data_IF_292779219453
#
_entry.id   IF_292779219453
#
_cell.length_a   1.000
_cell.length_b   1.000
_cell.length_c   1.000
_cell.angle_alpha   90.00
_cell.angle_beta   90.00
_cell.angle_gamma   90.00
#
_symmetry.space_group_name_H-M   'P 1'
#
loop_
_entity.id
_entity.type
_entity.pdbx_description
1 polymer ?
#
# COMPACT_ATOMS: atom_id res chain seq x y z
N UNK A 1 -67.25 -10.39 26.38
CA UNK A 1 -66.47 -10.12 25.50
C UNK A 1 -64.66 -9.79 26.32
N UNK A 2 -64.50 -9.72 27.59
CA UNK A 2 -63.25 -10.19 28.38
C UNK A 2 -62.60 -11.31 27.98
N UNK A 3 -63.26 -12.45 27.70
CA UNK A 3 -62.72 -14.12 27.84
C UNK A 3 -62.38 -14.38 26.05
N UNK A 4 -63.09 -13.60 25.53
CA UNK A 4 -62.82 -13.12 23.75
C UNK A 4 -61.48 -12.95 23.90
N UNK A 5 -61.26 -11.43 24.12
CA UNK A 5 -60.35 -11.35 23.65
C UNK A 5 -59.09 -11.72 24.58
N UNK A 6 -58.92 -11.74 25.24
CA UNK A 6 -57.81 -12.47 26.03
C UNK A 6 -57.33 -13.95 25.39
N UNK A 7 -58.05 -14.99 25.21
CA UNK A 7 -57.93 -16.02 24.16
C UNK A 7 -57.44 -15.56 22.39
N UNK A 8 -57.88 -14.78 22.15
CA UNK A 8 -57.63 -13.55 20.58
C UNK A 8 -55.89 -13.20 21.23
N UNK A 9 -55.76 -12.84 22.63
CA UNK A 9 -54.45 -11.86 22.55
C UNK A 9 -53.36 -12.98 22.84
N UNK A 10 -54.02 -14.53 23.58
CA UNK A 10 -52.83 -15.92 23.76
C UNK A 10 -52.62 -16.11 22.50
N UNK A 11 -53.70 -16.33 21.74
CA UNK A 11 -53.29 -16.60 20.69
C UNK A 11 -52.53 -16.48 19.59
N UNK A 12 -52.66 -14.99 19.72
CA UNK A 12 -51.72 -14.29 18.78
C UNK A 12 -50.41 -14.23 19.08
N UNK A 13 -49.45 -13.97 20.31
CA UNK A 13 -48.80 -14.31 21.22
C UNK A 13 -48.05 -16.12 20.91
N UNK A 14 -49.07 -16.56 20.63
CA UNK A 14 -48.46 -17.91 20.60
C UNK A 14 -48.05 -18.51 18.90
N UNK A 15 -48.93 -17.47 18.02
CA UNK A 15 -48.87 -17.46 16.44
C UNK A 15 -47.70 -17.00 16.19
N UNK A 16 -46.73 -15.28 17.23
CA UNK A 16 -45.93 -14.59 16.60
C UNK A 16 -44.07 -15.41 17.57
N UNK A 17 -44.90 -16.89 18.99
CA UNK A 17 -43.45 -17.45 18.81
C UNK A 17 -43.37 -18.11 18.19
N UNK A 18 -44.33 -18.79 17.50
CA UNK A 18 -44.09 -19.83 16.30
C UNK A 18 -43.59 -19.49 15.08
N UNK A 19 -43.36 -18.22 14.06
CA UNK A 19 -42.68 -17.63 13.56
C UNK A 19 -41.26 -17.62 13.74
N UNK A 20 -40.80 -17.22 14.69
CA UNK A 20 -39.46 -16.51 15.29
C UNK A 20 -38.97 -18.08 14.81
N UNK A 21 -39.39 -19.51 14.69
CA UNK A 21 -37.89 -20.32 14.55
C UNK A 21 -37.69 -20.95 13.46
N UNK A 22 -38.94 -20.60 12.27
CA UNK A 22 -38.71 -21.01 11.11
C UNK A 22 -37.78 -19.85 10.62
N UNK A 23 -37.46 -18.76 10.72
CA UNK A 23 -36.63 -17.76 9.54
C UNK A 23 -35.43 -18.21 10.06
N UNK A 24 -35.15 -18.96 10.80
CA UNK A 24 -33.28 -19.27 11.10
C UNK A 24 -33.18 -20.45 10.99
N UNK A 25 -33.32 -21.01 9.87
CA UNK A 25 -32.76 -22.18 9.66
C UNK A 25 -33.12 -22.86 8.54
N UNK A 26 -33.61 -21.29 7.13
CA UNK A 26 -33.56 -21.11 6.04
C UNK A 26 -32.97 -20.22 5.01
N UNK A 27 -31.38 -19.78 5.72
CA UNK A 27 -30.57 -19.17 5.15
C UNK A 27 -29.52 -19.96 5.49
N UNK A 28 -29.11 -21.28 5.43
CA UNK A 28 -28.31 -21.49 5.71
C UNK A 28 -27.75 -23.04 4.62
N UNK A 29 -28.81 -23.15 3.30
CA UNK A 29 -28.61 -24.01 2.63
C UNK A 29 -29.08 -23.48 1.08
N UNK A 30 -28.32 -22.74 0.52
CA UNK A 30 -28.66 -22.18 -0.99
C UNK A 30 -27.22 -21.52 -1.69
N UNK A 31 -27.07 -22.74 -1.88
CA UNK A 31 -25.66 -22.80 -3.34
C UNK A 31 -25.74 -21.25 -4.38
N UNK A 32 -24.76 -20.51 -4.93
CA UNK A 32 -23.88 -20.66 -5.78
C UNK A 32 -22.77 -19.38 -6.10
N UNK A 33 -22.12 -20.00 -6.59
CA UNK A 33 -20.52 -19.49 -7.22
C UNK A 33 -19.87 -18.96 -6.08
N UNK A 34 -18.74 -20.31 -6.73
CA UNK A 34 -17.04 -19.32 -6.47
C UNK A 34 -16.77 -18.89 -7.24
N UNK A 35 -16.94 -17.05 -7.63
CA UNK A 35 -16.32 -16.45 -8.22
C UNK A 35 -14.95 -16.23 -8.00
N UNK A 36 -13.48 -17.02 -8.64
CA UNK A 36 -12.39 -16.38 -8.57
C UNK A 36 -12.34 -15.26 -9.21
N UNK A 37 -12.67 -14.27 -8.30
CA UNK A 37 -11.99 -12.60 -8.66
C UNK A 37 -10.53 -12.77 -7.94
N UNK A 38 -9.82 -12.73 -9.13
CA UNK A 38 -8.30 -12.62 -8.63
C UNK A 38 -9.02 -11.23 -8.40
N UNK A 39 -8.24 -11.10 -6.73
CA UNK A 39 -8.01 -10.07 -6.41
C UNK A 39 -6.94 -9.25 -7.03
N UNK A 40 -7.03 -7.95 -8.17
CA UNK A 40 -6.25 -7.28 -8.46
C UNK A 40 -5.94 -6.51 -7.43
N UNK A 41 -4.38 -6.18 -6.92
CA UNK A 41 -3.74 -5.80 -5.51
C UNK A 41 -4.47 -4.22 -6.16
N UNK A 42 -4.38 -3.38 -4.80
CA UNK A 42 -4.70 -1.60 -5.45
C UNK A 42 -3.60 -1.37 -5.97
N UNK A 43 -3.36 0.01 -6.33
CA UNK A 43 -2.02 0.39 -7.64
C UNK A 43 -0.63 1.26 -6.37
N UNK A 44 -1.82 1.22 -4.64
CA UNK A 44 -0.95 1.38 -3.96
C UNK A 44 -0.14 0.16 -3.37
N UNK A 45 -1.39 -0.69 -2.96
CA UNK A 45 -0.15 -2.04 -2.39
C UNK A 45 0.47 -2.18 -3.82
N UNK A 46 0.39 -2.09 -5.13
CA UNK A 46 1.64 -2.67 -5.93
C UNK A 46 2.58 -1.64 -5.85
N UNK A 47 2.64 -0.20 -5.67
CA UNK A 47 3.55 0.50 -5.14
C UNK A 47 4.23 0.57 -4.25
N UNK A 48 3.51 -0.27 -3.36
CA UNK A 48 4.27 -0.52 -1.71
C UNK A 48 4.97 -1.82 -1.72
N UNK A 49 4.29 -2.67 -2.59
CA UNK A 49 5.13 -4.12 -2.19
C UNK A 49 6.28 -4.21 -3.57
N UNK A 50 6.31 -3.23 -4.66
CA UNK A 50 7.31 -3.06 -5.40
C UNK A 50 9.06 -1.95 -4.72
N UNK A 51 8.50 -1.28 -3.67
CA UNK A 51 9.19 -0.35 -2.63
C UNK A 51 10.01 -1.68 -1.73
N UNK A 52 9.32 -2.60 -0.83
CA UNK A 52 9.54 -3.44 -0.21
C UNK A 52 10.42 -4.12 -0.95
N UNK A 53 9.98 -4.47 -2.36
CA UNK A 53 10.94 -5.83 -3.00
C UNK A 53 12.04 -4.89 -3.47
N UNK A 54 12.40 -3.87 -3.59
CA UNK A 54 13.82 -3.10 -3.75
C UNK A 54 14.58 -2.48 -2.83
N UNK A 55 14.25 -3.12 -1.29
CA UNK A 55 14.63 -3.24 -0.08
C UNK A 55 15.19 -4.39 0.36
N UNK A 56 14.55 -5.45 -0.26
CA UNK A 56 14.76 -6.64 0.07
C UNK A 56 15.80 -7.32 -1.09
N UNK A 57 16.17 -6.78 -1.72
CA UNK A 57 16.71 -7.08 -3.06
C UNK A 57 18.33 -6.58 -2.62
N UNK A 58 18.25 -5.19 -1.95
CA UNK A 58 19.37 -4.75 -1.81
C UNK A 58 20.16 -5.19 -0.65
N UNK A 59 19.23 -5.77 0.48
CA UNK A 59 19.82 -6.21 1.74
C UNK A 59 20.04 -7.69 1.16
N UNK A 60 19.35 -8.42 0.33
CA UNK A 60 20.03 -9.60 -0.06
C UNK A 60 21.41 -9.88 -0.94
N UNK A 61 21.81 -8.57 -1.79
CA UNK A 61 23.08 -8.30 -2.25
C UNK A 61 24.23 -8.00 -0.98
N UNK A 62 24.17 -7.59 -0.24
CA UNK A 62 24.95 -7.25 1.20
C UNK A 62 25.33 -8.97 1.74
N UNK A 63 24.47 -9.66 1.66
CA UNK A 63 24.62 -11.04 2.50
C UNK A 63 25.11 -12.33 1.66
N UNK A 64 25.61 -11.70 -0.10
CA UNK A 64 25.85 -12.90 -0.71
C UNK A 64 27.27 -13.61 -1.07
N UNK A 65 28.25 -12.47 0.18
CA UNK A 65 29.52 -13.29 0.37
C UNK A 65 29.81 -13.75 0.97
N UNK A 66 29.85 -15.62 1.26
CA UNK A 66 30.38 -16.35 1.85
C UNK A 66 29.89 -17.87 2.03
N UNK A 67 30.57 -18.59 0.85
CA UNK A 67 31.12 -19.94 0.76
C UNK A 67 29.87 -21.01 -0.04
N UNK A 68 30.49 -21.72 -1.07
CA UNK A 68 29.96 -23.21 -1.63
C UNK A 68 31.22 -24.16 -1.10
N UNK A 69 30.13 -25.21 -0.35
CA UNK A 69 30.89 -26.95 -1.09
C UNK A 69 29.55 -27.47 -0.83
N UNK A 70 28.81 -28.35 -1.76
CA UNK A 70 28.90 -30.26 -2.12
C UNK A 70 28.69 -31.15 -1.39
N UNK A 71 27.89 -31.93 -1.84
CA UNK A 71 27.46 -33.36 -1.48
C UNK A 71 26.19 -33.77 -1.62
N UNK A 72 26.29 -34.38 -2.90
CA UNK A 72 25.26 -35.69 -3.85
C UNK A 72 23.96 -36.27 -2.69
N UNK A 73 23.22 -36.44 -4.14
CA UNK A 73 22.98 -38.08 -4.26
C UNK A 73 21.85 -37.83 -5.15
N UNK A 74 21.84 -38.77 -6.28
CA UNK A 74 21.27 -39.17 -7.28
C UNK A 74 20.14 -40.45 -7.32
N UNK A 75 19.09 -40.32 -8.00
CA UNK A 75 17.78 -41.27 -8.03
C UNK A 75 16.56 -41.47 -7.82
N UNK A 76 15.60 -40.28 -8.64
CA UNK A 76 14.00 -40.75 -8.24
C UNK A 76 13.15 -40.44 -9.47
N UNK A 77 13.36 -41.01 -10.43
CA UNK A 77 12.09 -41.62 -11.15
C UNK A 77 11.02 -40.21 -11.72
N UNK A 78 11.14 -40.13 -13.17
CA UNK A 78 10.40 -39.81 -14.14
C UNK A 78 8.67 -40.08 -13.96
N UNK A 79 8.13 -39.07 -13.27
CA UNK A 79 7.50 -39.07 -13.21
C UNK A 79 6.94 -37.75 -12.80
N UNK A 80 7.81 -36.34 -12.73
CA UNK A 80 7.73 -35.06 -12.58
C UNK A 80 7.69 -34.24 -13.27
N UNK A 81 7.11 -34.61 -14.83
CA UNK A 81 7.42 -34.03 -15.42
C UNK A 81 5.85 -32.62 -16.37
N UNK A 82 5.09 -32.96 -15.45
CA UNK A 82 3.91 -31.96 -15.20
C UNK A 82 3.34 -30.53 -14.81
N UNK A 83 4.18 -30.66 -13.65
CA UNK A 83 4.62 -29.46 -13.10
C UNK A 83 5.60 -29.02 -12.56
N UNK A 84 6.46 -28.80 -14.02
CA UNK A 84 7.34 -28.14 -13.35
C UNK A 84 7.45 -26.50 -13.41
N UNK A 85 7.19 -25.50 -12.46
CA UNK A 85 6.41 -24.40 -12.57
C UNK A 85 7.59 -23.66 -12.74
N UNK A 86 6.84 -22.51 -13.54
CA UNK A 86 8.17 -21.58 -13.50
C UNK A 86 8.87 -20.88 -13.12
N UNK A 87 10.14 -20.90 -12.88
CA UNK A 87 10.92 -20.34 -11.77
C UNK A 87 10.34 -18.66 -11.55
N UNK A 88 9.94 -18.26 -12.44
CA UNK A 88 9.86 -16.68 -12.52
C UNK A 88 8.43 -16.46 -11.84
N UNK A 89 7.86 -17.55 -11.30
CA UNK A 89 6.34 -17.57 -10.81
C UNK A 89 6.12 -16.79 -9.63
N UNK A 90 7.38 -16.96 -8.41
CA UNK A 90 7.27 -16.59 -7.33
C UNK A 90 8.78 -15.98 -6.84
N UNK A 91 9.50 -15.28 -8.22
CA UNK A 91 10.84 -14.49 -8.03
C UNK A 91 10.13 -12.94 -7.86
N UNK A 92 9.58 -12.24 -7.30
CA UNK A 92 9.92 -10.83 -7.02
C UNK A 92 11.07 -10.13 -7.78
N UNK A 93 10.88 -9.50 -8.61
CA UNK A 93 11.96 -8.40 -9.35
C UNK A 93 11.93 -7.09 -8.64
N UNK A 94 12.59 -6.18 -8.27
CA UNK A 94 12.74 -4.69 -8.15
C UNK A 94 11.93 -4.20 -9.64
N UNK A 95 11.80 -2.86 -8.98
CA UNK A 95 11.54 -1.63 -10.15
C UNK A 95 12.32 -1.34 -11.47
N UNK A 96 11.26 -1.82 -12.15
CA UNK A 96 11.92 -1.74 -13.58
C UNK A 96 12.94 -2.81 -14.09
N UNK A 97 12.64 -4.13 -13.35
CA UNK A 97 13.10 -5.54 -13.79
C UNK A 97 12.45 -6.30 -14.02
N UNK A 98 12.24 -7.39 -14.74
CA UNK A 98 11.44 -8.31 -14.68
C UNK A 98 12.22 -9.42 -15.10
N UNK A 99 11.23 -10.76 -14.43
CA UNK A 99 11.48 -11.99 -14.27
C UNK A 99 12.31 -12.86 -15.59
N UNK A 100 13.05 -13.16 -15.93
CA UNK A 100 13.53 -14.24 -17.12
C UNK A 100 14.10 -15.52 -16.73
N UNK A 101 13.73 -16.45 -17.22
CA UNK A 101 14.31 -17.85 -17.23
C UNK A 101 15.71 -17.99 -18.19
N UNK A 102 16.92 -18.20 -17.74
CA UNK A 102 17.71 -18.49 -18.10
C UNK A 102 17.78 -19.63 -18.43
N UNK A 103 17.87 -20.64 -17.88
CA UNK A 103 18.00 -21.90 -17.55
C UNK A 103 16.79 -22.20 -16.84
N UNK A 104 16.47 -23.85 -17.10
CA UNK A 104 15.14 -24.45 -17.07
C UNK A 104 14.77 -24.46 -15.84
N UNK A 105 15.93 -24.09 -14.52
CA UNK A 105 15.62 -24.15 -13.15
C UNK A 105 16.26 -22.97 -12.48
N UNK A 106 16.78 -21.66 -13.50
CA UNK A 106 17.07 -20.18 -12.66
C UNK A 106 16.48 -19.15 -13.80
N UNK A 107 16.14 -18.14 -12.76
CA UNK A 107 15.46 -17.29 -13.31
C UNK A 107 16.55 -15.72 -13.01
N UNK A 108 16.55 -14.64 -13.86
CA UNK A 108 16.88 -13.91 -13.01
C UNK A 108 16.17 -12.60 -13.45
N UNK A 109 16.49 -11.29 -12.08
CA UNK A 109 16.05 -10.31 -12.72
C UNK A 109 16.59 -9.34 -13.91
N UNK A 110 16.38 -8.94 -14.77
CA UNK A 110 16.65 -8.26 -15.70
C UNK A 110 15.91 -7.13 -16.26
N UNK A 111 16.88 -5.53 -16.84
CA UNK A 111 15.79 -4.47 -16.71
C UNK A 111 14.67 -4.58 -18.01
N UNK A 112 13.51 -4.34 -17.89
CA UNK A 112 12.66 -4.28 -18.70
C UNK A 112 13.18 -3.62 -19.61
N UNK A 113 12.97 -4.31 -21.38
CA UNK A 113 12.75 -4.11 -22.19
C UNK A 113 12.34 -2.54 -23.02
N UNK A 114 10.65 -2.86 -22.94
CA UNK A 114 9.82 -2.12 -23.30
C UNK A 114 8.73 -1.84 -22.72
N UNK A 115 8.80 -0.71 -22.02
CA UNK A 115 7.25 0.08 -21.73
C UNK A 115 6.53 0.64 -22.76
N UNK A 116 5.37 0.15 -22.12
CA UNK A 116 3.68 0.70 -22.88
C UNK A 116 3.82 2.22 -23.23
N UNK A 117 3.56 2.34 -24.01
CA UNK A 117 3.31 4.24 -24.02
C UNK A 117 2.16 4.63 -23.88
N UNK A 118 2.50 5.64 -22.61
CA UNK A 118 1.30 6.54 -22.45
C UNK A 118 0.50 7.51 -22.58
N UNK A 119 -0.55 7.61 -23.01
CA UNK A 119 -0.72 8.39 -24.24
C UNK A 119 -1.76 9.57 -22.99
N UNK A 120 -1.87 9.47 -21.98
CA UNK A 120 -2.40 9.58 -20.81
C UNK A 120 -1.29 11.11 -20.26
N UNK A 121 -1.61 12.37 -20.30
CA UNK A 121 -0.56 13.49 -19.79
C UNK A 121 -0.72 13.01 -17.94
N UNK A 122 -1.29 12.63 -17.82
CA UNK A 122 -1.46 12.99 -16.29
C UNK A 122 -0.76 11.22 -15.50
N UNK A 123 -0.62 10.14 -16.73
CA UNK A 123 0.29 8.90 -16.36
C UNK A 123 1.85 9.05 -16.61
N UNK A 124 2.14 10.23 -17.18
CA UNK A 124 3.50 10.58 -17.34
C UNK A 124 4.21 10.93 -15.64
N UNK A 125 5.41 11.48 -16.10
CA UNK A 125 6.20 11.45 -14.51
C UNK A 125 6.92 12.95 -14.85
N UNK A 126 7.18 13.62 -13.57
CA UNK A 126 8.46 14.45 -13.53
C UNK A 126 8.97 13.98 -12.74
N UNK A 127 10.47 13.54 -12.83
CA UNK A 127 11.55 13.38 -12.42
C UNK A 127 12.40 14.68 -11.28
N UNK A 128 13.36 14.05 -10.20
CA UNK A 128 14.05 14.80 -9.82
C UNK A 128 15.25 15.90 -10.26
N UNK A 129 15.45 15.82 -11.85
CA UNK A 129 15.44 16.50 -12.76
C UNK A 129 14.97 16.99 -13.45
N UNK A 130 13.75 17.75 -13.15
CA UNK A 130 12.33 18.25 -13.91
C UNK A 130 12.62 17.69 -15.63
N UNK A 131 12.89 16.87 -15.65
CA UNK A 131 12.84 16.03 -17.25
C UNK A 131 11.49 15.09 -16.72
N UNK A 132 10.16 15.31 -17.73
CA UNK A 132 9.06 14.47 -18.26
C UNK A 132 9.44 12.92 -18.65
N UNK A 133 9.47 11.99 -18.45
CA UNK A 133 9.04 10.78 -18.97
C UNK A 133 7.97 10.09 -19.16
N UNK A 134 7.76 9.07 -20.31
CA UNK A 134 6.83 8.61 -20.69
C UNK A 134 5.46 8.20 -19.36
N UNK A 135 6.16 7.73 -18.92
CA UNK A 135 5.42 6.37 -17.35
C UNK A 135 6.87 6.49 -16.63
N UNK A 136 6.16 5.93 -15.40
CA UNK A 136 7.06 5.57 -14.62
C UNK A 136 7.73 4.16 -14.71
N UNK A 137 6.94 3.42 -15.69
CA UNK A 137 8.44 2.29 -16.33
C UNK A 137 9.31 2.56 -16.72
N UNK A 138 9.24 3.94 -17.54
CA UNK A 138 10.27 4.58 -18.24
C UNK A 138 11.87 4.78 -17.23
N UNK A 139 11.27 5.51 -16.16
CA UNK A 139 12.22 6.01 -15.37
C UNK A 139 12.35 4.78 -14.22
N UNK A 140 12.50 3.89 -13.86
CA UNK A 140 12.99 2.73 -13.47
C UNK A 140 13.59 1.56 -14.45
N UNK A 141 13.14 1.66 -15.60
CA UNK A 141 13.59 1.20 -16.75
C UNK A 141 14.75 2.18 -16.84
N UNK A 142 15.34 3.16 -17.06
CA UNK A 142 16.58 4.54 -16.94
C UNK A 142 17.32 4.53 -16.02
N UNK A 143 16.55 3.79 -14.84
CA UNK A 143 17.30 3.86 -13.41
C UNK A 143 18.71 2.46 -13.54
N UNK A 144 17.31 1.20 -13.93
CA UNK A 144 17.75 -0.30 -13.91
C UNK A 144 18.89 -0.17 -15.19
N UNK A 145 18.94 0.39 -16.21
CA UNK A 145 20.06 0.10 -17.24
C UNK A 145 21.23 1.21 -16.60
N UNK A 146 21.28 2.09 -15.89
CA UNK A 146 22.52 2.79 -15.47
C UNK A 146 22.88 1.77 -13.77
N UNK A 147 21.76 1.61 -13.59
CA UNK A 147 22.82 0.53 -12.13
C UNK A 147 23.66 -0.81 -12.93
N UNK A 148 22.76 -1.44 -14.13
CA UNK A 148 23.72 -2.19 -14.61
C UNK A 148 25.36 -2.25 -15.66
N UNK A 149 24.69 -0.86 -15.50
CA UNK A 149 26.00 -0.38 -17.09
C UNK A 149 25.96 -0.66 -18.33
N UNK A 150 24.46 -0.78 -18.56
CA UNK A 150 24.16 -1.09 -20.23
C UNK A 150 24.43 0.56 -20.79
N UNK A 151 24.77 -0.16 -21.83
CA UNK A 151 24.87 1.31 -23.13
C UNK A 151 23.98 2.12 -23.33
N UNK A 152 23.02 1.49 -23.31
CA UNK A 152 21.31 2.36 -23.32
C UNK A 152 21.34 3.66 -21.87
N UNK A 153 21.68 3.11 -20.93
CA UNK A 153 22.16 4.34 -19.55
C UNK A 153 22.17 5.66 -20.14
N UNK A 154 21.39 6.72 -20.12
CA UNK A 154 21.24 8.07 -20.15
C UNK A 154 22.42 9.24 -19.76
N UNK A 155 23.37 8.31 -18.77
CA UNK A 155 24.24 9.05 -17.86
C UNK A 155 24.51 8.61 -16.31
N UNK A 156 25.40 8.54 -15.59
CA UNK A 156 25.45 8.42 -14.77
C UNK A 156 24.70 9.11 -13.70
N UNK A 157 24.32 10.49 -14.30
CA UNK A 157 23.37 11.18 -12.77
C UNK A 157 21.91 10.73 -12.86
N UNK A 158 21.63 9.56 -13.88
CA UNK A 158 20.51 8.69 -14.02
C UNK A 158 20.38 7.30 -12.97
N UNK A 159 21.65 7.24 -12.50
CA UNK A 159 21.22 6.05 -11.54
C UNK A 159 20.69 6.17 -9.96
N UNK A 160 20.67 7.38 -10.15
CA UNK A 160 19.85 7.93 -8.89
C UNK A 160 18.25 8.93 -9.47
N UNK A 161 17.64 8.30 -10.57
CA UNK A 161 16.71 9.21 -11.20
C UNK A 161 15.45 8.45 -10.27
N UNK A 162 14.54 9.77 -9.86
CA UNK A 162 13.68 9.17 -8.88
C UNK A 162 12.39 10.13 -9.31
N UNK A 163 11.22 9.68 -9.50
CA UNK A 163 10.08 10.50 -9.71
C UNK A 163 9.47 11.26 -8.65
N UNK A 164 9.65 12.82 -9.40
CA UNK A 164 9.06 13.65 -7.80
C UNK A 164 7.62 13.76 -8.11
N UNK A 165 6.94 13.80 -9.11
CA UNK A 165 5.31 13.59 -9.01
C UNK A 165 4.90 12.79 -10.27
N UNK A 166 3.52 12.52 -10.00
CA UNK A 166 3.01 12.08 -11.23
C UNK A 166 2.20 13.08 -11.91
N UNK A 167 2.68 13.60 -13.57
CA UNK A 167 2.39 14.14 -14.91
C UNK A 167 3.24 15.02 -15.22
N UNK A 168 3.07 15.44 -16.12
CA UNK A 168 4.15 16.64 -16.77
C UNK A 168 4.92 17.43 -16.40
N UNK A 169 5.87 17.82 -16.23
CA UNK A 169 6.81 18.24 -15.43
C UNK A 169 6.04 20.04 -15.58
N UNK A 170 6.35 20.84 -14.72
CA UNK A 170 5.40 22.15 -14.36
C UNK A 170 6.04 22.71 -13.44
N UNK A 171 5.87 23.96 -13.96
CA UNK A 171 6.38 25.37 -12.38
C UNK A 171 5.54 25.05 -11.20
N UNK A 172 6.18 24.49 -10.47
CA UNK A 172 4.58 24.48 -8.68
C UNK A 172 5.33 25.90 -8.61
N UNK A 173 3.83 26.26 -8.12
CA UNK A 173 3.84 27.70 -7.10
C UNK A 173 4.51 27.44 -5.95
N UNK A 174 4.86 28.28 -5.37
CA UNK A 174 5.79 28.31 -3.53
C UNK A 174 4.81 28.24 -2.78
N UNK A 175 4.99 27.69 -2.16
CA UNK A 175 4.08 27.47 -1.00
C UNK A 175 3.81 28.69 0.01
N UNK A 176 3.31 29.15 -0.04
CA UNK A 176 2.71 30.32 0.84
C UNK A 176 2.66 29.95 2.52
N UNK A 177 2.69 31.07 3.51
CA UNK A 177 3.05 31.22 4.77
C UNK A 177 1.45 30.70 5.13
N UNK A 178 0.36 31.73 4.16
CA UNK A 178 -1.35 31.41 4.60
C UNK A 178 -1.48 29.93 4.01
N UNK A 179 -1.71 29.46 3.18
CA UNK A 179 -1.43 28.04 2.66
C UNK A 179 -0.74 26.97 3.29
N UNK A 180 0.61 27.27 3.87
CA UNK A 180 1.34 26.11 4.51
C UNK A 180 0.70 26.19 6.45
N UNK A 181 -0.07 27.34 6.88
CA UNK A 181 -0.74 27.61 7.95
C UNK A 181 -2.10 26.19 8.33
N UNK A 182 -3.15 26.61 7.11
CA UNK A 182 -3.84 25.75 6.76
C UNK A 182 -4.07 24.10 6.29
N UNK A 183 -2.64 23.70 5.61
CA UNK A 183 -2.12 22.50 5.22
C UNK A 183 -2.40 21.68 6.05
N UNK A 184 -2.27 21.40 7.27
CA UNK A 184 -2.39 20.69 8.68
C UNK A 184 -3.67 20.17 8.61
N UNK A 185 -4.26 21.05 8.37
CA UNK A 185 -5.79 20.97 8.60
C UNK A 185 -6.31 20.34 7.28
N UNK A 186 -6.24 20.78 6.48
CA UNK A 186 -6.78 20.07 5.42
C UNK A 186 -6.15 18.38 5.43
N UNK A 187 -5.00 18.15 5.70
CA UNK A 187 -4.49 16.90 5.49
C UNK A 187 -4.94 16.14 6.15
N UNK A 188 -5.17 16.43 7.22
CA UNK A 188 -5.79 15.85 8.58
C UNK A 188 -7.11 15.25 8.01
N UNK A 189 -8.01 16.04 7.63
CA UNK A 189 -9.24 16.07 6.79
C UNK A 189 -9.43 14.91 5.98
N UNK A 190 -8.27 15.40 4.78
CA UNK A 190 -8.17 14.30 3.54
C UNK A 190 -7.70 13.17 3.80
N UNK A 191 -6.74 12.86 5.40
CA UNK A 191 -6.65 11.32 5.48
C UNK A 191 -7.80 10.49 5.92
N UNK A 192 -8.64 11.10 6.82
CA UNK A 192 -10.13 10.73 7.57
C UNK A 192 -10.96 10.39 6.48
N UNK A 193 -11.26 11.15 4.96
CA UNK A 193 -12.12 11.06 4.03
C UNK A 193 -11.43 9.63 3.13
N UNK A 194 -10.20 10.11 3.03
CA UNK A 194 -9.79 8.41 2.65
C UNK A 194 -10.11 7.24 2.63
N UNK A 195 -9.49 7.36 4.69
CA UNK A 195 -9.80 6.42 4.95
C UNK A 195 -11.49 5.63 5.36
N UNK A 196 -12.28 6.48 5.31
CA UNK A 196 -13.80 6.17 5.18
C UNK A 196 -14.01 5.75 4.03
N UNK A 197 -13.37 6.68 2.82
CA UNK A 197 -13.61 6.00 1.22
C UNK A 197 -13.15 4.57 0.95
N UNK A 198 -12.37 4.03 1.38
CA UNK A 198 -11.65 2.79 1.14
C UNK A 198 -12.32 1.70 2.52
N UNK A 199 -13.13 2.38 3.62
CA UNK A 199 -13.70 0.98 4.19
C UNK A 199 -15.12 1.06 3.35
N UNK A 200 -15.61 2.03 2.83
CA UNK A 200 -17.02 2.10 2.15
C UNK A 200 -16.85 1.46 1.09
N UNK A 201 -15.67 1.21 0.08
CA UNK A 201 -15.13 0.08 -1.24
C UNK A 201 -14.98 -1.01 -0.64
N UNK A 202 -15.09 -1.34 0.75
CA UNK A 202 -14.06 -2.85 1.20
C UNK A 202 -12.77 -3.11 0.87
N UNK A 203 -12.43 -1.51 1.17
CA UNK A 203 -10.29 -1.94 0.50
C UNK A 203 -10.12 -1.72 1.86
N UNK A 204 -10.72 -1.23 2.54
CA UNK A 204 -9.56 -1.38 3.99
C UNK A 204 -9.60 -2.49 5.14
N UNK A 205 -8.56 -3.14 5.25
CA UNK A 205 -8.35 -3.66 6.50
C UNK A 205 -9.31 -4.46 7.26
N UNK A 206 -9.56 -5.40 7.60
CA UNK A 206 -10.49 -5.95 8.94
C UNK A 206 -10.48 -4.90 9.97
N UNK A 207 -9.14 -5.14 10.44
CA UNK A 207 -8.50 -4.23 11.60
C UNK A 207 -8.71 -2.98 11.87
N UNK A 208 -8.36 -2.13 10.62
CA UNK A 208 -8.83 -0.41 10.26
C UNK A 208 -9.70 0.00 10.08
N UNK A 209 -10.93 -1.34 9.82
CA UNK A 209 -12.29 -0.56 9.96
C UNK A 209 -12.99 -0.26 11.52
N UNK A 210 -12.52 -1.24 12.34
CA UNK A 210 -12.85 -0.61 13.57
C UNK A 210 -12.34 0.47 14.14
N UNK A 211 -10.90 0.89 13.56
CA UNK A 211 -10.60 2.72 13.99
C UNK A 211 -11.43 3.61 13.18
N UNK A 212 -11.72 3.31 11.62
CA UNK A 212 -12.98 3.82 10.99
C UNK A 212 -14.09 4.47 11.24
N UNK A 213 -14.55 2.68 11.66
CA UNK A 213 -16.47 3.27 13.00
C UNK A 213 -15.96 4.44 14.11
N UNK A 214 -14.78 4.14 15.13
CA UNK A 214 -14.98 4.97 15.99
C UNK A 214 -14.43 6.36 15.65
N UNK A 215 -13.77 6.28 14.72
CA UNK A 215 -13.54 7.76 14.26
C UNK A 215 -14.36 8.75 14.01
N UNK A 216 -15.71 7.90 13.31
CA UNK A 216 -16.79 8.48 12.88
C UNK A 216 -18.10 9.02 13.92
N UNK A 217 -18.14 8.01 15.11
CA UNK A 217 -18.71 8.25 15.92
C UNK A 217 -18.14 10.00 17.81
N UNK A 218 -16.68 9.53 17.26
CA UNK A 218 -15.64 10.24 18.27
C UNK A 218 -14.87 11.18 17.71
N UNK A 219 -15.08 12.41 17.88
CA UNK A 219 -14.63 13.85 16.99
C UNK A 219 -13.34 13.70 17.68
N UNK A 220 -12.87 13.08 18.30
CA UNK A 220 -11.20 13.81 19.37
C UNK A 220 -10.43 12.27 18.81
N UNK A 221 -10.90 11.19 18.06
CA UNK A 221 -10.11 9.90 17.95
C UNK A 221 -10.50 10.23 15.73
N UNK A 222 -11.35 11.25 15.94
CA UNK A 222 -11.56 11.14 14.44
C UNK A 222 -10.33 11.60 13.44
N UNK A 223 -9.86 12.07 13.63
CA UNK A 223 -8.59 12.45 12.70
C UNK A 223 -7.03 11.97 13.90
N UNK A 224 -7.18 11.45 15.03
CA UNK A 224 -6.20 10.48 15.25
C UNK A 224 -5.55 9.27 14.90
N UNK A 225 -7.10 8.28 14.60
CA UNK A 225 -7.25 7.25 14.09
C UNK A 225 -6.75 6.99 12.77
N UNK A 226 -7.39 8.34 11.91
CA UNK A 226 -6.57 8.25 10.78
C UNK A 226 -5.61 8.51 10.25
N UNK A 227 -4.99 9.64 10.78
CA UNK A 227 -3.47 9.62 11.23
C UNK A 227 -2.26 8.96 11.09
N UNK A 228 -2.84 7.78 12.56
CA UNK A 228 -2.33 6.32 12.74
C UNK A 228 -2.25 5.37 11.87
N UNK A 229 -3.54 5.08 11.21
CA UNK A 229 -3.50 4.36 9.97
C UNK A 229 -2.82 4.43 8.89
N UNK A 230 -2.55 5.74 8.75
CA UNK A 230 -1.83 6.00 7.28
C UNK A 230 -0.46 6.09 7.82
N UNK A 231 0.18 6.50 8.88
CA UNK A 231 1.62 6.17 9.45
C UNK A 231 1.79 5.13 9.26
N UNK A 232 0.88 4.29 10.04
CA UNK A 232 1.34 2.32 9.81
C UNK A 232 0.92 1.92 8.70
N UNK A 233 0.37 2.46 7.60
CA UNK A 233 0.21 2.08 5.98
C UNK A 233 1.44 2.55 5.82
N UNK A 234 2.27 3.37 5.88
CA UNK A 234 3.21 3.62 5.22
C UNK A 234 4.33 3.30 5.92
N UNK A 235 4.58 3.22 6.98
CA UNK A 235 5.30 2.49 8.00
C UNK A 235 5.73 0.77 7.64
N UNK A 236 6.14 0.71 5.97
CA UNK A 236 6.60 -0.90 5.25
C UNK A 236 7.47 -1.74 5.71
N UNK A 237 8.57 -2.07 4.87
CA UNK A 237 9.59 -3.06 5.36
C UNK A 237 10.38 -1.66 5.09
N UNK A 238 11.32 -2.14 5.96
CA UNK A 238 11.43 -2.62 7.47
C UNK A 238 10.63 -1.73 8.45
N UNK A 239 9.78 -2.53 9.18
CA UNK A 239 8.50 -1.84 9.98
C UNK A 239 9.80 -1.31 11.17
N UNK A 240 10.20 -0.16 11.20
CA UNK A 240 11.36 0.44 11.80
C UNK A 240 10.53 1.67 12.66
N UNK A 241 9.52 1.57 12.86
CA UNK A 241 8.74 2.47 13.24
C UNK A 241 8.85 3.91 12.98
N UNK A 242 9.35 4.24 11.97
CA UNK A 242 9.51 5.75 11.52
C UNK A 242 9.79 5.53 9.43
N UNK A 243 8.71 6.51 9.28
CA UNK A 243 8.21 6.45 7.68
C UNK A 243 9.70 7.21 7.32
N UNK A 244 10.23 6.93 6.26
CA UNK A 244 11.22 6.99 5.22
C UNK A 244 10.65 7.83 4.21
N UNK A 245 11.39 8.81 3.52
CA UNK A 245 11.33 9.83 2.29
C UNK A 245 10.56 8.25 1.29
N UNK A 246 11.11 7.22 1.68
CA UNK A 246 10.93 6.38 -0.05
C UNK A 246 9.24 6.35 0.51
N UNK A 247 8.86 5.54 1.25
CA UNK A 247 7.79 5.26 2.41
C UNK A 247 6.46 6.49 1.67
N UNK A 248 7.43 7.70 1.93
CA UNK A 248 6.22 8.71 1.60
C UNK A 248 5.87 9.19 0.26
N UNK A 249 6.62 8.26 -0.32
CA UNK A 249 5.89 7.97 -1.65
C UNK A 249 4.56 8.27 -2.33
N UNK A 250 3.95 7.14 -2.06
CA UNK A 250 2.74 6.66 -2.52
C UNK A 250 1.42 8.08 -2.26
N UNK A 251 1.84 9.08 -1.11
CA UNK A 251 1.26 10.47 -0.65
C UNK A 251 1.92 11.57 -1.43
N UNK A 252 3.15 11.67 -1.59
CA UNK A 252 3.89 12.95 -1.79
C UNK A 252 3.64 12.79 -3.54
N UNK A 253 4.07 11.77 -4.33
CA UNK A 253 3.99 11.75 -5.85
C UNK A 253 2.68 12.32 -6.30
N UNK A 254 1.30 11.35 -5.84
CA UNK A 254 0.22 11.40 -6.80
C UNK A 254 -0.39 13.19 -6.19
N UNK A 255 -0.27 13.50 -5.06
CA UNK A 255 -0.78 15.06 -4.48
C UNK A 255 0.19 16.28 -4.72
N UNK A 256 1.41 16.15 -5.21
CA UNK A 256 2.07 17.04 -5.19
C UNK A 256 1.75 18.01 -6.78
N UNK A 257 1.33 17.29 -7.65
CA UNK A 257 0.29 18.15 -8.96
C UNK A 257 -0.74 19.06 -8.37
N UNK A 258 -1.46 18.89 -7.15
CA UNK A 258 -2.63 19.19 -6.74
C UNK A 258 -2.47 20.15 -5.55
N UNK A 259 -1.35 19.95 -4.65
CA UNK A 259 -0.90 20.42 -3.34
C UNK A 259 0.67 20.51 -3.34
N UNK A 260 0.72 21.78 -3.64
CA UNK A 260 2.23 22.34 -3.84
C UNK A 260 2.78 22.07 -2.28
N UNK A 261 2.25 22.65 -1.52
CA UNK A 261 2.65 22.44 0.03
C UNK A 261 2.90 21.14 0.22
N UNK A 262 2.37 19.96 -0.16
CA UNK A 262 3.02 18.59 0.27
C UNK A 262 4.27 18.27 0.61
N UNK A 263 5.24 18.57 -0.44
CA UNK A 263 6.76 18.69 0.15
C UNK A 263 7.01 19.20 0.74
N UNK A 264 7.38 20.41 1.36
CA UNK A 264 7.66 21.46 2.21
C UNK A 264 7.16 20.89 3.71
N UNK A 265 5.86 20.53 3.28
CA UNK A 265 5.23 20.46 4.26
C UNK A 265 5.53 18.84 5.48
N UNK A 266 6.19 17.89 4.57
CA UNK A 266 6.53 16.58 5.07
C UNK A 266 7.71 16.70 5.13
N UNK A 267 8.78 17.80 4.78
CA UNK A 267 10.26 18.33 5.36
C UNK A 267 9.86 18.49 6.34
N UNK A 268 8.89 19.42 6.81
CA UNK A 268 8.24 20.38 8.02
C UNK A 268 7.93 19.15 9.10
N UNK A 269 7.84 18.43 8.62
CA UNK A 269 7.28 17.19 9.94
C UNK A 269 8.32 16.75 10.14
N UNK A 270 9.86 16.64 9.37
CA UNK A 270 10.69 16.07 9.83
C UNK A 270 11.86 16.87 10.79
N UNK A 271 11.21 17.23 12.44
CA UNK A 271 11.70 18.17 13.17
C UNK A 271 13.40 17.98 13.41
N UNK A 272 13.70 16.79 13.86
CA UNK A 272 15.29 16.65 13.53
C UNK A 272 16.09 16.24 12.41
N UNK A 273 15.56 16.40 11.17
CA UNK A 273 16.16 16.52 9.81
C UNK A 273 16.91 14.90 9.91
N UNK A 274 16.46 13.68 10.08
CA UNK A 274 16.81 12.64 10.22
C UNK A 274 16.36 11.59 8.40
N UNK A 275 15.78 12.47 8.33
CA UNK A 275 14.33 12.42 6.83
C UNK A 275 13.89 11.03 7.08
N UNK A 276 13.29 10.69 8.55
CA UNK A 276 12.44 9.72 8.46
C UNK A 276 11.64 10.72 9.74
N UNK A 277 10.63 10.46 9.72
CA UNK A 277 9.36 10.97 10.51
C UNK A 277 8.68 9.78 11.14
N UNK A 278 8.90 10.01 12.13
CA UNK A 278 8.25 9.26 13.43
C UNK A 278 6.59 9.63 13.47
N UNK A 279 5.98 8.75 14.23
CA UNK A 279 4.42 8.43 14.82
C UNK A 279 4.45 10.23 15.19
N UNK A 280 5.24 10.38 16.23
CA UNK A 280 4.68 11.68 17.50
C UNK A 280 5.16 13.01 16.40
N UNK A 281 6.47 13.05 15.90
CA UNK A 281 6.49 14.32 14.65
C UNK A 281 5.39 14.42 13.53
N UNK A 282 4.44 12.88 13.13
CA UNK A 282 3.77 12.90 12.38
C UNK A 282 2.71 13.98 12.87
N UNK A 283 1.61 13.20 14.16
CA UNK A 283 1.00 13.40 14.61
C UNK A 283 0.99 15.29 14.65
N UNK A 284 2.19 15.56 15.56
CA UNK A 284 2.66 17.24 16.26
C UNK A 284 2.51 17.78 14.74
N UNK A 285 3.34 17.32 13.16
CA UNK A 285 2.87 18.24 12.26
C UNK A 285 1.34 18.35 11.60
N UNK A 286 0.66 17.24 11.92
CA UNK A 286 -1.12 17.12 11.66
C UNK A 286 -1.66 18.27 12.99
N UNK A 287 -1.26 18.83 14.08
CA UNK A 287 -1.39 19.36 15.08
C UNK A 287 -2.58 18.63 16.00
N UNK A 288 -2.20 17.32 16.16
CA UNK A 288 -3.00 16.17 17.33
C UNK A 288 -2.35 16.93 18.56
N UNK A 289 -3.20 16.23 19.11
CA UNK A 289 -2.57 15.96 21.01
C UNK A 289 -1.46 14.51 21.15
N UNK A 290 -0.36 14.63 21.73
CA UNK A 290 0.16 13.53 21.70
C UNK A 290 -0.40 12.37 22.55
N UNK A 291 -1.21 12.84 23.76
CA UNK A 291 -1.34 11.68 24.38
C UNK A 291 -2.73 10.66 23.83
N UNK A 292 -2.99 11.25 22.75
CA UNK A 292 -4.24 10.55 21.67
C UNK A 292 -3.41 8.95 20.70
N UNK A 293 -2.00 9.49 20.68
CA UNK A 293 -1.11 9.03 19.66
C UNK A 293 -0.58 7.74 20.02
N UNK A 294 -1.81 6.82 20.77
CA UNK A 294 -1.08 5.29 20.86
C UNK A 294 -0.80 4.43 19.65
N UNK A 295 0.56 4.69 19.52
CA UNK A 295 1.15 3.51 18.36
C UNK A 295 0.67 2.01 18.65
N UNK A 296 -0.01 1.39 17.45
CA UNK A 296 -0.84 0.44 17.51
C UNK A 296 -0.73 -0.60 16.19
N UNK A 297 0.52 -0.26 15.71
CA UNK A 297 1.05 -1.23 14.54
C UNK A 297 1.20 -2.44 14.59
N UNK A 298 1.31 -2.78 15.50
CA UNK A 298 1.98 -4.27 15.75
C UNK A 298 0.95 -4.93 16.08
N UNK A 299 -0.21 -4.21 16.81
CA UNK A 299 -1.95 -5.21 16.74
C UNK A 299 -2.54 -5.37 15.29
N UNK A 300 -1.93 -4.54 14.53
CA UNK A 300 -2.76 -4.40 13.38
C UNK A 300 -2.01 -5.07 12.20
N UNK A 301 -0.44 -5.54 12.47
CA UNK A 301 0.25 -6.44 11.49
C UNK A 301 -0.10 -7.82 12.21
N UNK A 302 -0.22 -8.11 13.29
CA UNK A 302 -0.87 -9.04 13.78
C UNK A 302 -1.83 -9.69 13.37
N UNK A 303 -3.28 -9.10 13.07
CA UNK A 303 -3.89 -9.12 12.57
C UNK A 303 -3.88 -9.69 11.29
N UNK A 304 -3.02 -8.57 10.15
CA UNK A 304 -2.81 -8.90 8.89
C UNK A 304 -2.56 -10.83 8.53
N UNK A 305 -1.23 -11.59 9.35
CA UNK A 305 -1.61 -12.94 9.38
C UNK A 305 -2.14 -13.51 9.62
N UNK A 306 -3.13 -13.50 10.52
CA UNK A 306 -4.67 -13.84 10.69
C UNK A 306 -5.55 -14.43 9.94
N UNK A 307 -5.59 -13.68 8.97
CA UNK A 307 -6.86 -13.06 7.82
C UNK A 307 -6.54 -13.90 6.72
N UNK A 308 -5.27 -14.78 5.95
CA UNK A 308 -4.78 -15.45 5.49
C UNK A 308 -4.90 -16.76 5.31
#
# INVERSE_FOLDING_TARGET
MRTKLQLLLFALLVVCLLVDVSAKQRRRNSKYHRRTTTTEASVQDEVMNMLEADEIAEEAAEDAEVTVEDGRNEVGSKRQSLLRMDPCMHKHCGAGRVCKTIDDETAECVCVEICDEEVDPRRKVCTNHNETFGSDCEVYQARCFCDTGDDRCRGPNYQHVHIEYYGECRQMPECREEDMADFPRRMRDWLFNIMRDLADRQELPSHYLKMQREAETNHTLRWTNAAIWKWCDLDGHPHDRAVSRHELFPIKAPLMALEHCIAPFLDFCDMNNDHKITLIEWGKCLQLDEEDLDDKCDELAEAKNSDQ
#
